data_IF_551175540027
#
_entry.id   IF_551175540027
#
_cell.length_a   1.000
_cell.length_b   1.000
_cell.length_c   1.000
_cell.angle_alpha   90.00
_cell.angle_beta   90.00
_cell.angle_gamma   90.00
#
_symmetry.space_group_name_H-M   'P 1'
#
loop_
_entity.id
_entity.type
_entity.pdbx_description
1 polymer ?
#
# COMPACT_ATOMS: atom_id res chain seq x y z
N UNK A 1 -44.21 6.07 -32.53
CA UNK A 1 -43.95 6.72 -32.26
C UNK A 1 -42.60 5.61 -31.20
N UNK A 2 -41.27 5.82 -31.65
CA UNK A 2 -40.36 4.85 -30.96
C UNK A 2 -39.98 5.64 -29.78
N UNK A 3 -39.39 5.25 -28.09
CA UNK A 3 -39.72 5.68 -27.10
C UNK A 3 -38.02 6.16 -26.84
N UNK A 4 -38.19 7.29 -26.82
CA UNK A 4 -37.12 8.13 -26.55
C UNK A 4 -36.38 7.80 -25.27
N UNK A 5 -35.17 6.86 -25.65
CA UNK A 5 -34.56 6.46 -24.11
C UNK A 5 -33.70 7.89 -22.85
N UNK A 6 -34.23 7.41 -21.76
CA UNK A 6 -33.86 8.78 -21.10
C UNK A 6 -32.25 9.26 -20.85
N UNK A 7 -32.70 10.51 -20.80
CA UNK A 7 -31.51 11.19 -20.80
C UNK A 7 -30.24 10.68 -19.67
N UNK A 8 -29.30 10.75 -19.73
CA UNK A 8 -28.09 10.14 -18.68
C UNK A 8 -28.52 11.66 -17.75
N UNK A 9 -28.68 10.93 -16.05
CA UNK A 9 -28.27 11.63 -15.07
C UNK A 9 -27.34 12.29 -15.27
N UNK A 10 -27.33 13.53 -14.88
CA UNK A 10 -26.06 14.35 -14.25
C UNK A 10 -25.26 13.34 -13.77
N UNK A 11 -23.60 13.44 -13.57
CA UNK A 11 -22.52 13.21 -13.22
C UNK A 11 -22.85 13.61 -12.28
N UNK A 12 -22.62 12.68 -11.44
CA UNK A 12 -23.00 13.24 -9.75
C UNK A 12 -21.44 13.70 -9.68
N UNK A 13 -21.08 14.87 -8.97
CA UNK A 13 -19.79 15.38 -8.23
C UNK A 13 -19.04 14.15 -7.66
N UNK A 14 -17.36 14.29 -8.39
CA UNK A 14 -16.86 13.31 -8.15
C UNK A 14 -16.74 13.27 -6.43
N UNK A 15 -16.62 12.38 -5.95
CA UNK A 15 -16.55 11.90 -4.43
C UNK A 15 -15.27 12.61 -3.31
N UNK A 16 -14.14 12.58 -4.29
CA UNK A 16 -13.01 13.31 -3.52
C UNK A 16 -12.46 14.10 -4.03
N UNK A 17 -12.73 14.90 -5.09
CA UNK A 17 -12.43 15.90 -5.55
C UNK A 17 -12.34 17.45 -4.22
N UNK A 18 -12.91 17.15 -3.27
CA UNK A 18 -13.67 18.43 -2.48
C UNK A 18 -12.38 18.19 -1.78
N UNK A 19 -11.75 17.07 -1.73
CA UNK A 19 -10.69 17.02 -0.50
C UNK A 19 -9.09 17.80 -1.42
N UNK A 20 -9.30 18.18 -2.59
CA UNK A 20 -8.01 19.46 -3.28
C UNK A 20 -8.45 21.27 -2.71
N UNK A 21 -9.37 21.09 -1.88
CA UNK A 21 -9.99 22.86 -1.44
C UNK A 21 -9.48 22.26 0.17
N UNK A 22 -9.20 21.22 0.44
CA UNK A 22 -8.75 21.48 1.67
C UNK A 22 -7.02 22.16 1.74
N UNK A 23 -7.05 22.59 2.89
CA UNK A 23 -5.42 23.52 2.76
C UNK A 23 -4.15 22.65 2.69
N UNK A 24 -3.44 23.58 1.72
CA UNK A 24 -2.06 22.38 1.50
C UNK A 24 -2.02 21.38 0.27
N UNK A 25 -3.80 20.45 0.74
CA UNK A 25 -3.67 19.65 -0.42
C UNK A 25 -3.18 19.38 -1.79
N UNK A 26 -3.34 20.63 -2.57
CA UNK A 26 -2.87 20.54 -3.85
C UNK A 26 -1.46 20.52 -3.17
N UNK A 27 -0.71 21.32 -3.16
CA UNK A 27 0.90 21.53 -2.87
C UNK A 27 1.07 19.95 -2.68
N UNK A 28 0.49 19.27 -1.47
CA UNK A 28 1.05 18.00 -1.48
C UNK A 28 1.08 17.04 -2.58
N UNK A 29 0.03 17.06 -3.20
CA UNK A 29 0.16 16.26 -4.51
C UNK A 29 0.81 16.96 -5.96
N UNK A 30 1.10 18.39 -6.06
CA UNK A 30 2.41 18.92 -6.69
C UNK A 30 3.40 18.21 -6.17
N UNK A 31 4.06 18.35 -4.81
CA UNK A 31 5.38 18.22 -4.63
C UNK A 31 5.14 15.91 -4.83
N UNK A 32 4.50 15.62 -4.39
CA UNK A 32 4.44 14.05 -5.08
C UNK A 32 4.28 13.74 -6.47
N UNK A 33 3.69 14.29 -6.51
CA UNK A 33 4.15 14.22 -8.51
C UNK A 33 5.27 15.07 -9.12
N UNK A 34 6.08 15.98 -8.52
CA UNK A 34 7.49 16.36 -9.37
C UNK A 34 8.36 15.41 -8.93
N UNK A 35 8.67 14.67 -7.69
CA UNK A 35 9.16 13.64 -7.53
C UNK A 35 9.30 12.38 -8.14
N UNK A 36 7.68 11.74 -8.12
CA UNK A 36 7.67 10.54 -9.33
C UNK A 36 8.22 11.23 -10.65
N UNK A 37 7.45 12.34 -11.00
CA UNK A 37 8.47 12.65 -12.20
C UNK A 37 9.97 12.58 -12.74
N UNK A 38 10.68 13.00 -11.92
CA UNK A 38 11.93 13.23 -11.75
C UNK A 38 12.56 11.57 -11.58
N UNK A 39 11.65 10.89 -10.86
CA UNK A 39 11.91 9.48 -10.71
C UNK A 39 12.20 8.78 -11.96
N UNK A 40 11.20 8.83 -12.42
CA UNK A 40 10.69 8.50 -13.86
C UNK A 40 11.79 8.52 -15.38
N UNK A 41 12.40 9.38 -15.03
CA UNK A 41 14.17 9.65 -15.99
C UNK A 41 14.86 9.18 -15.30
N UNK A 42 15.19 8.25 -14.14
CA UNK A 42 16.39 7.83 -14.24
C UNK A 42 17.06 6.57 -15.26
N UNK A 43 18.18 6.90 -15.62
CA UNK A 43 19.06 5.38 -16.28
C UNK A 43 18.66 4.27 -16.04
N UNK A 44 18.78 4.20 -14.83
CA UNK A 44 18.52 2.51 -14.52
C UNK A 44 17.05 2.02 -15.44
N UNK A 45 15.60 2.73 -15.45
CA UNK A 45 14.04 2.50 -16.00
C UNK A 45 14.59 2.39 -17.53
N UNK A 46 15.90 2.69 -18.07
CA UNK A 46 15.91 2.23 -19.65
C UNK A 46 16.14 0.68 -19.58
N UNK A 47 16.50 0.13 -18.91
CA UNK A 47 16.89 -1.59 -19.34
C UNK A 47 17.09 -1.89 -17.79
N UNK A 48 17.03 -1.51 -16.89
CA UNK A 48 17.13 -2.94 -15.49
C UNK A 48 15.70 -2.02 -14.73
N UNK A 49 14.75 -2.15 -15.46
CA UNK A 49 13.71 -1.32 -14.23
C UNK A 49 12.66 -2.27 -13.81
N UNK A 50 13.35 -3.68 -14.14
CA UNK A 50 12.59 -4.76 -13.77
C UNK A 50 13.53 -5.08 -12.38
N UNK A 51 14.38 -5.35 -12.41
CA UNK A 51 15.49 -5.44 -10.76
C UNK A 51 14.92 -4.20 -10.45
N UNK A 52 15.00 -2.90 -10.51
CA UNK A 52 14.79 -1.96 -9.99
C UNK A 52 13.10 -2.32 -8.87
N UNK A 53 12.36 -2.51 -9.61
CA UNK A 53 10.79 -2.88 -9.25
C UNK A 53 11.07 -4.22 -8.05
N UNK A 54 11.92 -5.43 -8.99
CA UNK A 54 11.85 -6.49 -7.80
C UNK A 54 12.44 -5.98 -6.30
N UNK A 55 13.51 -5.32 -6.01
CA UNK A 55 14.35 -4.76 -5.37
C UNK A 55 12.96 -3.81 -4.05
N UNK A 56 12.75 -2.75 -5.25
CA UNK A 56 11.46 -1.62 -4.23
C UNK A 56 11.00 -2.96 -3.77
N UNK A 57 10.40 -4.01 -4.12
CA UNK A 57 9.07 -4.61 -3.76
C UNK A 57 9.90 -5.25 -2.36
N UNK A 58 10.98 -6.06 -2.61
CA UNK A 58 11.59 -6.68 -1.36
C UNK A 58 11.72 -5.42 0.08
N UNK A 59 12.45 -4.22 -0.26
CA UNK A 59 12.38 -3.27 0.72
C UNK A 59 11.04 -2.89 1.00
N UNK A 60 10.24 -2.81 0.31
CA UNK A 60 9.04 -1.98 0.59
C UNK A 60 8.09 -3.17 1.58
N UNK A 61 8.36 -4.72 1.39
CA UNK A 61 7.49 -5.09 2.28
C UNK A 61 8.23 -5.55 3.59
N UNK A 62 9.91 -5.31 3.90
CA UNK A 62 10.35 -5.27 4.72
C UNK A 62 10.12 -3.87 5.88
N UNK A 63 9.94 -2.93 5.27
CA UNK A 63 9.97 -1.92 5.64
C UNK A 63 8.77 -1.95 6.07
N UNK A 64 7.63 -2.36 5.33
CA UNK A 64 6.15 -2.50 5.80
C UNK A 64 5.93 -3.32 7.24
N UNK A 65 6.55 -4.48 7.32
CA UNK A 65 6.40 -5.33 8.39
C UNK A 65 7.19 -4.68 9.50
N UNK A 66 8.22 -3.64 9.18
CA UNK A 66 8.93 -2.88 10.52
C UNK A 66 7.63 -2.21 11.36
N UNK A 67 7.20 -1.59 10.40
CA UNK A 67 5.97 -0.67 10.63
C UNK A 67 4.89 -1.30 11.74
N UNK A 68 4.64 -2.69 11.08
CA UNK A 68 3.81 -3.63 12.23
C UNK A 68 4.56 -4.36 13.41
N UNK A 69 5.62 -3.94 13.19
CA UNK A 69 6.65 -4.29 14.74
C UNK A 69 7.65 -5.67 14.26
N UNK A 70 7.40 -6.02 13.40
CA UNK A 70 8.16 -7.43 12.98
C UNK A 70 9.72 -6.84 12.00
N UNK A 71 10.70 -7.49 12.75
CA UNK A 71 11.92 -6.84 12.16
C UNK A 71 13.34 -8.19 11.30
N UNK A 72 13.07 -8.11 10.24
CA UNK A 72 14.13 -8.97 9.61
C UNK A 72 15.12 -8.14 8.93
N UNK A 73 16.28 -8.53 8.93
CA UNK A 73 17.49 -8.53 8.17
C UNK A 73 16.90 -8.35 6.53
N UNK A 74 17.87 -7.72 5.72
CA UNK A 74 16.83 -7.51 3.83
C UNK A 74 17.33 -8.96 3.45
N UNK A 75 18.55 -8.99 3.63
CA UNK A 75 19.37 -10.50 3.29
C UNK A 75 18.20 -11.35 3.44
N UNK A 76 17.67 -11.83 4.79
CA UNK A 76 17.40 -12.96 4.59
C UNK A 76 15.64 -12.90 4.03
N UNK A 77 15.29 -11.64 4.00
CA UNK A 77 14.26 -11.74 3.10
C UNK A 77 14.31 -11.28 1.28
N UNK A 78 15.77 -11.14 0.93
CA UNK A 78 15.80 -11.21 -0.42
C UNK A 78 16.08 -12.93 -0.44
N UNK A 79 16.59 -13.46 0.03
CA UNK A 79 16.73 -14.93 0.43
C UNK A 79 15.19 -15.84 -0.12
N UNK A 80 14.26 -15.12 1.15
CA UNK A 80 13.01 -15.86 1.14
C UNK A 80 12.40 -14.97 -0.65
N UNK A 81 12.40 -13.93 -1.18
CA UNK A 81 12.19 -13.30 -2.53
C UNK A 81 12.55 -14.35 -3.97
N UNK A 82 13.88 -15.07 -3.27
CA UNK A 82 13.88 -15.79 -4.37
C UNK A 82 14.19 -17.33 -4.06
N UNK A 83 13.15 -17.68 -3.72
CA UNK A 83 12.82 -19.33 -2.86
C UNK A 83 14.18 -20.14 -1.95
N UNK A 84 14.84 -19.58 -1.66
CA UNK A 84 16.45 -19.50 -1.14
C UNK A 84 15.83 -19.84 0.70
N UNK A 85 15.62 -20.92 1.04
CA UNK A 85 15.03 -20.75 2.46
C UNK A 85 15.85 -21.58 3.72
N UNK A 86 17.34 -20.95 2.97
CA UNK A 86 18.19 -21.10 3.68
C UNK A 86 19.74 -20.83 4.17
N UNK A 87 20.57 -20.03 4.77
CA UNK A 87 21.57 -19.41 4.48
C UNK A 87 22.73 -20.46 3.50
N UNK A 88 23.68 -19.93 2.84
CA UNK A 88 24.40 -20.82 1.89
C UNK A 88 25.19 -21.61 3.03
N UNK A 89 25.35 -21.74 4.08
CA UNK A 89 26.30 -22.69 5.10
C UNK A 89 25.35 -23.65 5.42
N UNK A 90 23.86 -23.85 4.65
CA UNK A 90 22.81 -25.24 4.88
C UNK A 90 22.67 -25.31 6.66
N UNK A 91 22.89 -24.26 7.62
CA UNK A 91 22.01 -24.12 8.93
C UNK A 91 20.80 -23.77 8.21
N UNK A 92 19.91 -24.71 8.67
CA UNK A 92 18.24 -23.37 9.07
C UNK A 92 18.50 -22.69 9.73
N UNK A 93 17.94 -21.17 9.14
CA UNK A 93 17.54 -20.28 10.20
C UNK A 93 17.60 -20.60 11.92
N UNK A 94 18.36 -20.92 12.87
CA UNK A 94 18.36 -21.23 14.17
C UNK A 94 17.40 -19.56 14.82
N UNK A 95 16.03 -19.63 14.33
CA UNK A 95 15.06 -18.09 15.07
C UNK A 95 14.42 -19.11 16.12
N UNK A 96 14.75 -17.64 16.75
CA UNK A 96 14.04 -18.39 18.15
C UNK A 96 12.48 -17.95 17.84
N UNK A 97 11.48 -18.17 18.47
CA UNK A 97 10.21 -18.27 18.58
C UNK A 97 9.66 -16.52 17.93
N UNK A 98 10.36 -15.56 18.02
CA UNK A 98 10.35 -14.07 17.86
C UNK A 98 10.65 -13.93 16.68
N UNK A 99 11.93 -14.22 16.37
CA UNK A 99 12.36 -14.26 15.27
C UNK A 99 11.73 -14.67 13.99
N UNK A 100 11.63 -16.16 14.23
CA UNK A 100 9.84 -16.57 13.52
C UNK A 100 8.79 -15.93 13.35
N UNK A 101 8.41 -15.38 14.13
CA UNK A 101 6.86 -14.67 14.07
C UNK A 101 7.44 -13.51 13.10
N UNK A 102 8.78 -12.75 13.32
CA UNK A 102 9.10 -11.37 12.46
C UNK A 102 9.23 -12.09 11.18
N UNK A 103 9.38 -12.79 10.33
CA UNK A 103 10.12 -13.65 9.60
C UNK A 103 8.36 -14.07 8.97
N UNK A 104 7.51 -14.59 9.52
CA UNK A 104 6.02 -15.17 8.73
C UNK A 104 5.56 -13.27 8.89
N UNK A 105 5.69 -12.59 9.81
CA UNK A 105 4.92 -11.16 8.96
C UNK A 105 5.58 -10.61 7.91
N UNK A 106 6.86 -10.56 7.78
CA UNK A 106 7.72 -10.04 6.79
C UNK A 106 7.31 -10.92 5.20
N UNK A 107 7.28 -12.00 5.34
CA UNK A 107 7.06 -12.84 4.26
C UNK A 107 5.54 -12.88 3.97
N UNK A 108 4.38 -12.69 4.85
CA UNK A 108 3.23 -12.35 4.56
C UNK A 108 3.13 -10.79 3.57
N UNK A 109 4.20 -9.89 4.09
CA UNK A 109 4.20 -8.45 3.79
C UNK A 109 4.50 -8.65 1.90
N UNK A 110 5.43 -9.46 1.96
CA UNK A 110 6.33 -10.00 0.55
C UNK A 110 5.17 -10.44 -0.51
N UNK A 111 4.42 -11.14 -0.01
CA UNK A 111 3.47 -11.87 -0.41
C UNK A 111 2.36 -11.12 -1.39
N UNK A 112 2.06 -10.22 -0.17
CA UNK A 112 0.89 -9.86 -0.73
C UNK A 112 1.43 -8.25 -1.85
N UNK A 113 2.92 -7.91 -1.45
CA UNK A 113 3.29 -7.13 -2.78
C UNK A 113 3.86 -7.86 -3.84
N UNK A 114 4.02 -9.41 -3.86
CA UNK A 114 4.28 -9.84 -4.98
C UNK A 114 2.75 -10.38 -5.65
N UNK A 115 1.66 -10.47 -4.89
CA UNK A 115 0.40 -10.46 -5.89
C UNK A 115 0.24 -8.74 -6.19
N UNK A 116 0.37 -8.22 -5.51
CA UNK A 116 0.08 -6.53 -6.12
C UNK A 116 0.75 -6.16 -7.26
N UNK A 117 2.05 -6.86 -7.40
CA UNK A 117 2.75 -6.72 -9.11
C UNK A 117 2.04 -7.25 -9.73
N UNK A 118 1.65 -8.19 -9.98
CA UNK A 118 0.36 -8.96 -10.89
C UNK A 118 -0.98 -7.96 -11.47
N UNK A 119 -0.80 -7.22 -10.50
CA UNK A 119 -1.93 -5.96 -11.46
C UNK A 119 -1.16 -4.84 -11.79
N UNK A 120 0.02 -4.88 -11.52
CA UNK A 120 0.72 -3.01 -12.09
C UNK A 120 1.08 -3.39 -13.11
N UNK A 121 0.76 -1.93 -13.98
CA UNK A 121 1.41 -1.29 -15.13
C UNK A 121 2.79 -2.24 -15.36
N UNK A 122 2.80 -2.62 -16.78
CA UNK A 122 4.34 -3.12 -17.36
C UNK A 122 5.45 -1.12 -17.22
N UNK A 123 6.30 -1.09 -17.26
CA UNK A 123 6.77 0.39 -17.72
C UNK A 123 7.12 0.61 -18.88
N UNK A 124 6.23 1.33 -19.14
CA UNK A 124 6.05 2.09 -20.81
C UNK A 124 5.11 0.84 -21.77
N UNK A 125 4.29 0.67 -21.04
CA UNK A 125 2.91 -0.46 -21.34
C UNK A 125 1.74 0.72 -21.78
N UNK A 126 1.00 0.40 -23.01
CA UNK A 126 -0.44 1.37 -23.13
C UNK A 126 -1.58 0.90 -22.48
N UNK A 127 -1.51 -0.56 -22.24
CA UNK A 127 -3.12 -0.81 -21.39
C UNK A 127 -3.27 -0.33 -20.08
N UNK A 128 -4.59 -0.09 -20.18
CA UNK A 128 -4.59 0.65 -18.63
C UNK A 128 -5.09 -0.63 -17.42
N UNK A 129 -4.72 -0.42 -16.76
CA UNK A 129 -4.15 -1.82 -15.43
C UNK A 129 -6.03 -2.13 -15.29
N UNK A 130 -6.11 -3.17 -15.60
CA UNK A 130 -7.30 -3.82 -14.95
C UNK A 130 -7.18 -4.62 -13.74
N UNK A 131 -7.54 -3.63 -12.74
CA UNK A 131 -7.72 -3.81 -11.07
C UNK A 131 -9.15 -4.49 -10.89
N UNK A 132 -9.08 -5.19 -9.93
CA UNK A 132 -9.97 -6.02 -9.12
C UNK A 132 -10.89 -4.98 -8.73
N UNK A 133 -12.22 -5.24 -8.26
CA UNK A 133 -13.39 -3.84 -7.55
C UNK A 133 -12.36 -4.36 -5.97
N UNK A 134 -12.29 -2.96 -5.78
CA UNK A 134 -11.15 -2.72 -4.33
C UNK A 134 -11.85 -3.88 -3.30
N UNK A 135 -13.01 -4.03 -2.71
CA UNK A 135 -13.02 -5.31 -1.90
C UNK A 135 -12.24 -6.14 -2.14
N UNK A 136 -12.69 -7.45 -3.45
CA UNK A 136 -11.75 -8.47 -3.97
C UNK A 136 -10.32 -8.04 -4.00
N UNK A 137 -10.11 -6.69 -3.87
CA UNK A 137 -8.15 -6.52 -4.02
C UNK A 137 -8.23 -6.63 -2.61
N UNK A 138 -8.46 -6.14 -2.01
CA UNK A 138 -8.53 -6.05 -0.08
C UNK A 138 -8.22 -7.92 -0.08
N UNK A 139 -9.65 -8.57 -0.37
CA UNK A 139 -9.53 -9.50 -0.04
C UNK A 139 -8.62 -10.60 0.08
N UNK A 140 -7.63 -10.33 -1.44
CA UNK A 140 -6.91 -11.25 -2.27
C UNK A 140 -5.52 -10.89 -1.49
N UNK A 141 -5.15 -9.67 -1.21
CA UNK A 141 -3.89 -8.85 -0.46
C UNK A 141 -4.30 -9.90 1.04
N UNK A 142 -5.39 -9.52 1.58
CA UNK A 142 -5.28 -10.16 3.15
C UNK A 142 -4.59 -11.52 3.56
N UNK A 143 -5.59 -12.58 2.24
CA UNK A 143 -5.41 -13.89 2.09
C UNK A 143 -4.18 -14.44 1.87
N UNK A 144 -3.10 -13.64 1.26
CA UNK A 144 -1.93 -13.30 0.68
C UNK A 144 -0.65 -13.39 2.14
N UNK A 145 -1.27 -11.86 2.57
CA UNK A 145 -0.67 -11.59 3.83
C UNK A 145 -0.48 -12.44 5.15
N UNK A 146 -1.96 -13.00 5.30
CA UNK A 146 -2.24 -13.68 6.50
C UNK A 146 -1.66 -15.24 6.54
N UNK A 147 -1.48 -15.91 5.05
CA UNK A 147 -1.28 -17.15 4.93
C UNK A 147 -0.11 -17.88 5.84
N UNK A 148 -0.53 -19.05 6.76
CA UNK A 148 0.63 -19.51 7.43
C UNK A 148 1.06 -18.52 8.78
N UNK A 149 0.00 -18.20 9.19
CA UNK A 149 -0.06 -17.45 10.51
C UNK A 149 -1.50 -16.82 10.70
N UNK A 150 -2.25 -16.76 9.92
CA UNK A 150 -4.11 -16.67 10.44
C UNK A 150 -4.58 -17.50 9.78
N UNK A 151 -5.66 -18.30 11.12
CA UNK A 151 -6.73 -19.36 10.74
C UNK A 151 -6.70 -19.02 9.13
N UNK A 152 -7.27 -20.15 8.63
CA UNK A 152 -7.28 -19.88 6.87
C UNK A 152 -9.46 -19.81 6.76
N UNK A 153 -10.21 -20.22 8.02
CA UNK A 153 -11.35 -19.48 7.83
C UNK A 153 -11.64 -17.84 7.89
N UNK A 154 -10.05 -16.62 8.46
CA UNK A 154 -10.19 -15.59 8.57
C UNK A 154 -9.81 -15.01 6.84
N UNK A 155 -9.23 -15.79 6.16
CA UNK A 155 -8.46 -15.36 4.91
C UNK A 155 -9.12 -14.80 4.16
N UNK A 156 -9.15 -13.12 3.99
CA UNK A 156 -9.44 -12.32 3.61
C UNK A 156 -11.24 -12.29 3.39
N UNK A 157 -11.43 -12.25 4.72
CA UNK A 157 -12.92 -11.81 4.99
C UNK A 157 -12.96 -11.20 5.84
N UNK A 158 -14.33 -10.27 5.65
CA UNK A 158 -14.54 -8.85 6.98
C UNK A 158 -14.46 -9.41 8.42
N UNK A 159 -13.68 -9.14 9.30
CA UNK A 159 -13.98 -9.81 10.80
C UNK A 159 -15.24 -9.32 11.36
N UNK A 160 -16.43 -10.47 11.44
CA UNK A 160 -17.69 -10.53 12.12
C UNK A 160 -18.10 -9.83 13.49
N UNK A 161 -16.85 -10.20 14.33
CA UNK A 161 -16.89 -9.49 15.55
C UNK A 161 -15.12 -9.21 16.23
N UNK A 162 -15.01 -8.81 17.23
CA UNK A 162 -13.96 -8.85 17.99
C UNK A 162 -13.08 -7.53 17.15
N UNK A 163 -12.04 -7.08 18.41
CA UNK A 163 -11.25 -6.34 17.85
C UNK A 163 -10.12 -6.59 17.14
N UNK A 164 -9.65 -6.00 16.18
CA UNK A 164 -8.28 -6.34 15.35
C UNK A 164 -6.94 -6.34 16.10
N UNK A 165 -6.46 -7.46 15.88
CA UNK A 165 -5.34 -7.79 16.87
C UNK A 165 -4.13 -7.00 16.42
N UNK A 166 -3.74 -5.91 15.28
CA UNK A 166 -3.02 -5.56 15.06
C UNK A 166 -3.42 -3.54 14.92
N UNK A 167 -2.40 -3.03 14.73
CA UNK A 167 -2.69 -1.34 15.14
C UNK A 167 -3.24 -0.85 16.34
N UNK A 168 -3.03 -1.60 17.45
CA UNK A 168 -3.85 -1.38 18.62
C UNK A 168 -3.18 -0.15 18.73
N UNK A 169 -4.26 0.80 19.31
CA UNK A 169 -4.02 1.49 20.16
C UNK A 169 -4.62 3.03 18.84
N UNK A 170 -5.26 2.71 17.66
CA UNK A 170 -5.90 3.71 16.93
C UNK A 170 -6.94 3.66 17.16
N UNK A 171 -7.73 3.33 18.44
CA UNK A 171 -8.94 3.70 18.93
C UNK A 171 -10.25 2.74 18.41
N UNK A 172 -11.36 2.31 18.57
CA UNK A 172 -12.19 1.23 18.48
C UNK A 172 -12.61 1.32 16.65
N UNK A 173 -12.50 -0.06 16.47
CA UNK A 173 -12.52 -0.44 15.11
C UNK A 173 -14.28 -1.08 14.49
N UNK A 174 -14.83 -0.29 13.94
CA UNK A 174 -15.97 -1.18 13.68
C UNK A 174 -15.74 -2.94 13.08
N UNK A 175 -16.92 -3.53 13.22
CA UNK A 175 -17.29 -5.13 12.85
C UNK A 175 -18.48 -4.95 12.45
N UNK A 176 -18.16 -6.58 11.41
CA UNK A 176 -19.60 -6.75 11.32
C UNK A 176 -20.42 -5.86 10.11
N UNK A 177 -21.52 -5.81 10.43
CA UNK A 177 -22.39 -5.09 9.03
C UNK A 177 -21.20 -3.84 8.59
N UNK A 178 -21.05 -3.15 10.08
CA UNK A 178 -20.60 -1.74 9.64
C UNK A 178 -19.16 -1.39 8.91
N UNK A 179 -18.67 -2.84 9.27
CA UNK A 179 -17.17 -2.62 8.40
C UNK A 179 -17.43 -2.90 7.31
N UNK A 180 -18.33 -4.28 6.99
CA UNK A 180 -18.47 -4.55 5.36
C UNK A 180 -19.23 -3.50 4.87
N UNK A 181 -19.78 -2.46 5.30
CA UNK A 181 -20.61 -1.78 4.61
C UNK A 181 -19.23 0.01 4.60
N UNK A 182 -18.59 -0.18 5.41
CA UNK A 182 -17.61 1.37 5.02
C UNK A 182 -16.58 0.26 4.09
N UNK A 183 -16.04 -0.81 3.74
CA UNK A 183 -15.53 -0.86 2.57
C UNK A 183 -16.18 -1.54 1.64
N UNK A 184 -17.27 -1.61 1.38
CA UNK A 184 -18.15 -1.62 0.32
C UNK A 184 -18.35 0.21 -0.18
N UNK A 185 -18.49 0.88 1.04
CA UNK A 185 -18.71 2.13 0.11
C UNK A 185 -17.45 2.87 -0.24
N UNK A 186 -16.50 2.50 0.43
CA UNK A 186 -14.87 2.69 -0.10
C UNK A 186 -14.54 2.09 -1.17
N UNK A 187 -15.07 0.88 -1.84
CA UNK A 187 -15.17 0.14 -3.07
C UNK A 187 -15.84 1.14 -4.29
N UNK A 188 -17.05 1.64 -3.96
CA UNK A 188 -18.12 2.79 -4.60
C UNK A 188 -17.22 3.97 -5.03
N UNK A 189 -16.59 4.43 -3.94
CA UNK A 189 -15.96 5.79 -4.07
C UNK A 189 -14.95 5.68 -5.05
N UNK A 190 -13.88 4.60 -5.14
CA UNK A 190 -13.02 4.27 -5.40
C UNK A 190 -13.34 3.96 -7.63
N UNK A 191 -14.30 3.49 -7.22
CA UNK A 191 -14.68 3.19 -8.63
C UNK A 191 -15.04 4.77 -9.40
N UNK A 192 -16.20 5.35 -8.67
CA UNK A 192 -16.63 6.35 -9.00
C UNK A 192 -15.81 7.76 -9.05
N UNK A 193 -14.59 7.61 -8.25
CA UNK A 193 -13.89 8.74 -8.53
C UNK A 193 -12.26 9.22 -9.83
N UNK A 194 -12.27 10.09 -10.00
CA UNK A 194 -10.98 10.92 -10.71
C UNK A 194 -10.11 11.90 -10.32
N UNK A 195 -10.81 12.10 -9.00
CA UNK A 195 -9.13 12.68 -8.08
C UNK A 195 -7.95 12.12 -8.32
N UNK A 196 -6.81 12.78 -7.92
CA UNK A 196 -5.36 12.70 -7.95
C UNK A 196 -5.24 11.19 -7.35
N UNK A 197 -4.10 10.57 -8.18
CA UNK A 197 -3.56 9.44 -7.89
C UNK A 197 -3.03 9.58 -5.58
N UNK A 198 -2.34 10.23 -5.37
CA UNK A 198 -2.13 10.41 -4.26
C UNK A 198 -3.49 10.43 -3.11
N UNK A 199 -4.44 11.26 -3.46
CA UNK A 199 -5.67 11.60 -2.42
C UNK A 199 -6.14 10.17 -2.62
N UNK A 200 -6.66 9.37 -3.67
CA UNK A 200 -7.38 8.19 -3.68
C UNK A 200 -6.22 7.12 -3.26
N UNK A 201 -5.36 6.82 -2.97
CA UNK A 201 -4.16 6.23 -2.49
C UNK A 201 -4.47 6.91 -0.72
N UNK A 202 -4.04 7.85 -0.38
CA UNK A 202 -4.28 8.58 1.15
C UNK A 202 -5.75 7.71 1.53
N UNK A 203 -6.91 8.29 0.83
CA UNK A 203 -7.85 7.95 1.86
C UNK A 203 -8.16 6.46 1.75
N UNK A 204 -7.58 5.67 0.71
CA UNK A 204 -8.11 4.27 1.00
C UNK A 204 -7.15 3.45 2.39
N UNK A 205 -5.57 4.27 1.92
CA UNK A 205 -5.03 3.83 2.75
C UNK A 205 -5.37 4.24 4.60
N UNK A 206 -5.83 5.15 4.93
CA UNK A 206 -6.31 6.10 5.95
C UNK A 206 -7.75 4.97 6.10
N UNK A 207 -8.33 5.03 5.45
CA UNK A 207 -9.79 4.03 5.27
C UNK A 207 -9.48 2.62 5.81
N UNK A 208 -8.70 2.12 5.66
CA UNK A 208 -8.20 0.70 6.00
C UNK A 208 -7.58 0.70 7.21
N UNK A 209 -6.43 1.44 7.80
CA UNK A 209 -5.97 2.14 8.76
C UNK A 209 -7.28 2.30 10.09
N UNK A 210 -8.21 2.96 9.63
CA UNK A 210 -9.22 3.20 10.88
C UNK A 210 -10.67 1.92 11.03
N UNK A 211 -10.76 1.73 9.53
CA UNK A 211 -11.67 0.49 9.77
C UNK A 211 -11.18 -0.92 10.11
N UNK A 212 -9.76 -1.03 9.52
CA UNK A 212 -9.04 -2.50 10.44
C UNK A 212 -9.86 -3.68 9.72
N UNK A 213 -10.37 -4.25 8.30
CA UNK A 213 -11.87 -4.47 8.04
C UNK A 213 -11.38 -6.36 8.50
N UNK A 214 -9.90 -7.01 8.83
CA UNK A 214 -9.32 -8.04 8.77
C UNK A 214 -9.47 -8.28 10.24
N UNK A 215 -8.63 -9.43 10.82
CA UNK A 215 -8.50 -10.15 12.05
C UNK A 215 -7.33 -9.62 12.04
N UNK A 216 -5.99 -9.59 11.21
CA UNK A 216 -4.99 -8.67 11.69
C UNK A 216 -4.60 -8.74 9.92
N UNK A 217 -3.21 -7.80 10.02
CA UNK A 217 -2.43 -7.68 8.75
C UNK A 217 -3.24 -6.59 8.40
N UNK A 218 -3.60 -5.55 8.57
CA UNK A 218 -4.55 -4.38 8.65
C UNK A 218 -3.49 -3.53 7.87
N UNK A 219 -2.60 -3.17 8.66
CA UNK A 219 -1.45 -2.02 8.29
C UNK A 219 -0.70 -2.79 7.06
N UNK A 220 -0.53 -3.99 6.48
CA UNK A 220 -0.08 -4.59 5.00
C UNK A 220 -0.84 -4.36 4.38
N UNK A 221 -1.81 -4.72 4.29
CA UNK A 221 -2.78 -4.98 3.13
C UNK A 221 -3.33 -2.99 2.71
N UNK A 222 -3.45 -2.37 3.91
CA UNK A 222 -3.23 -0.63 3.13
C UNK A 222 -2.51 -0.42 3.09
N UNK A 223 -0.92 -0.79 3.25
CA UNK A 223 -0.05 0.29 2.79
C UNK A 223 0.58 -0.59 1.02
N UNK A 224 -0.13 -1.83 0.82
CA UNK A 224 0.23 -2.71 -0.54
C UNK A 224 -0.69 -2.21 -1.34
N UNK A 225 -2.29 -1.91 -0.98
CA UNK A 225 -3.32 -1.35 -1.97
C UNK A 225 -3.00 -0.38 -1.91
N UNK A 226 -2.65 1.13 -1.34
CA UNK A 226 -1.90 2.22 -1.31
C UNK A 226 -1.16 2.17 -2.76
N UNK A 227 0.07 1.88 -2.07
CA UNK A 227 0.94 1.59 -3.28
C UNK A 227 0.64 1.25 -4.64
N UNK A 228 0.14 -0.03 -4.61
CA UNK A 228 -0.40 -0.38 -6.04
C UNK A 228 -1.44 0.72 -6.75
N UNK A 229 -2.05 1.30 -5.60
CA UNK A 229 -2.92 2.59 -6.64
C UNK A 229 -2.23 3.99 -6.55
N UNK A 230 -0.94 4.01 -6.25
CA UNK A 230 0.15 5.44 -6.74
C UNK A 230 0.24 4.49 -8.52
N UNK A 231 1.06 3.37 -8.44
CA UNK A 231 1.30 2.87 -9.45
C UNK A 231 0.16 2.99 -10.59
N UNK A 232 -1.23 2.59 -10.62
CA UNK A 232 -1.98 1.94 -11.31
C UNK A 232 -3.02 3.17 -11.49
N UNK A 233 -2.69 4.15 -11.03
CA UNK A 233 -3.55 5.75 -11.26
C UNK A 233 -2.57 6.76 -12.40
N UNK A 234 -1.09 5.98 -12.41
CA UNK A 234 -0.32 6.88 -13.26
C UNK A 234 0.69 7.80 -12.61
N UNK A 235 0.53 8.01 -10.88
CA UNK A 235 1.52 8.80 -10.28
C UNK A 235 3.09 8.19 -10.05
N UNK A 236 2.95 6.80 -9.70
CA UNK A 236 4.15 5.86 -9.81
C UNK A 236 4.29 5.34 -10.99
N UNK A 237 4.52 5.57 -12.28
CA UNK A 237 4.84 4.73 -13.60
C UNK A 237 5.69 3.98 -13.28
N UNK A 238 7.51 4.18 -12.41
CA UNK A 238 8.10 3.07 -12.33
C UNK A 238 7.96 2.13 -11.43
N UNK A 239 6.88 1.95 -10.50
CA UNK A 239 6.08 1.53 -9.57
C UNK A 239 7.39 0.82 -8.36
N UNK A 240 8.12 1.83 -8.45
CA UNK A 240 9.08 1.53 -7.48
C UNK A 240 9.30 2.48 -6.42
N UNK A 241 8.19 3.40 -6.31
CA UNK A 241 8.28 4.28 -4.94
C UNK A 241 8.26 3.37 -3.21
N UNK A 242 9.07 4.14 -2.65
CA UNK A 242 8.83 2.98 -1.37
C UNK A 242 8.65 3.82 -0.09
N UNK A 243 7.16 4.23 -0.05
CA UNK A 243 6.47 5.01 0.93
C UNK A 243 6.74 4.62 2.47
N UNK A 244 6.64 3.10 2.29
CA UNK A 244 6.63 2.63 3.79
C UNK A 244 7.90 2.74 4.51
N UNK A 245 9.24 3.00 3.92
CA UNK A 245 10.74 3.60 4.34
C UNK A 245 10.19 5.00 5.56
N UNK A 246 9.56 5.18 4.77
CA UNK A 246 9.12 7.05 5.55
C UNK A 246 8.41 6.61 6.95
N UNK A 247 7.49 5.61 6.57
CA UNK A 247 6.52 5.35 7.79
C UNK A 247 7.52 4.21 8.92
N UNK A 248 8.36 3.60 8.27
CA UNK A 248 9.04 2.30 9.13
C UNK A 248 9.84 3.62 9.81
N UNK A 249 10.91 4.49 9.48
CA UNK A 249 11.60 5.18 10.26
C UNK A 249 10.35 6.19 11.15
N UNK A 250 9.81 6.17 11.10
CA UNK A 250 8.76 7.31 12.17
C UNK A 250 7.54 7.13 12.44
N UNK A 251 7.39 5.86 12.91
CA UNK A 251 6.29 4.64 12.84
C UNK A 251 5.27 5.48 14.00
N UNK A 252 5.35 6.43 15.08
CA UNK A 252 4.61 7.23 16.16
C UNK A 252 3.72 8.13 15.03
N UNK A 253 4.31 8.94 14.70
CA UNK A 253 4.05 9.84 13.79
C UNK A 253 3.24 9.45 12.58
N UNK A 254 3.65 8.20 11.78
CA UNK A 254 2.55 7.94 11.31
C UNK A 254 1.14 7.15 11.67
N UNK A 255 1.47 6.57 12.83
CA UNK A 255 0.35 6.23 13.77
C UNK A 255 -1.08 7.47 14.39
N UNK A 256 -0.37 8.43 14.57
CA UNK A 256 -0.86 9.54 15.05
C UNK A 256 -1.35 10.30 14.41
N UNK A 257 -1.05 10.20 12.85
CA UNK A 257 -1.73 11.06 11.73
C UNK A 257 -3.21 10.25 11.61
N UNK A 258 -2.67 8.85 11.15
CA UNK A 258 -3.65 7.82 10.74
C UNK A 258 -5.03 7.90 11.74
N UNK A 259 -4.81 7.61 13.63
CA UNK A 259 -5.69 8.51 14.21
C UNK A 259 -5.96 9.41 14.09
N UNK A 260 -5.90 11.21 13.52
CA UNK A 260 -6.26 11.97 13.05
C UNK A 260 -7.04 11.96 11.76
N UNK A 261 -6.59 10.92 11.06
CA UNK A 261 -7.41 11.08 9.81
C UNK A 261 -8.98 9.96 9.79
N UNK A 262 -8.54 9.19 11.26
CA UNK A 262 -9.79 8.90 11.85
C UNK A 262 -11.00 9.19 12.45
N UNK A 263 -10.93 11.12 12.44
CA UNK A 263 -11.20 11.55 13.36
C UNK A 263 -12.14 12.37 11.89
N UNK A 264 -12.33 12.05 11.09
CA UNK A 264 -13.07 12.50 9.98
C UNK A 264 -13.02 13.89 9.29
N UNK A 265 -12.23 14.90 10.30
CA UNK A 265 -12.23 15.92 10.45
C UNK A 265 -11.58 17.19 9.22
N UNK A 266 -11.63 18.00 8.48
CA UNK A 266 -11.59 18.46 7.45
C UNK A 266 -9.53 18.67 7.90
N UNK A 267 -8.92 18.63 8.39
CA UNK A 267 -7.73 18.90 9.25
C UNK A 267 -6.90 17.84 9.37
N UNK A 268 -7.55 16.65 9.78
CA UNK A 268 -7.20 15.42 9.81
C UNK A 268 -6.77 14.91 8.54
N UNK A 269 -7.54 15.18 7.64
CA UNK A 269 -7.83 14.62 6.21
C UNK A 269 -6.80 15.48 5.69
N UNK A 270 -6.67 16.56 5.58
CA UNK A 270 -5.81 16.99 5.41
C UNK A 270 -4.11 17.06 5.62
N UNK A 271 -3.59 16.66 6.60
CA UNK A 271 -2.59 16.02 7.42
C UNK A 271 -2.03 14.95 6.92
N UNK A 272 -3.13 14.01 7.18
CA UNK A 272 -2.86 12.68 6.47
C UNK A 272 -2.65 12.41 4.95
N UNK A 273 -2.94 13.53 4.18
CA UNK A 273 -2.69 13.52 2.58
C UNK A 273 -1.38 14.20 2.68
N UNK A 274 -1.04 15.02 3.32
CA UNK A 274 0.34 15.90 3.84
C UNK A 274 1.56 14.61 3.95
N UNK A 275 1.07 13.62 5.12
CA UNK A 275 2.19 12.46 5.71
C UNK A 275 2.35 11.73 4.35
N UNK A 276 1.21 11.25 3.92
CA UNK A 276 1.25 10.51 2.78
C UNK A 276 2.37 11.25 1.28
N UNK A 277 1.95 12.08 1.04
CA UNK A 277 2.76 13.09 0.38
C UNK A 277 4.05 12.71 0.43
N UNK A 278 4.62 13.51 1.70
CA UNK A 278 6.03 13.54 2.06
C UNK A 278 6.74 12.24 2.44
N UNK A 279 6.11 11.09 2.25
CA UNK A 279 6.41 9.54 2.29
C UNK A 279 6.74 9.17 0.52
N UNK A 280 5.49 9.29 -0.29
CA UNK A 280 6.12 9.39 -1.44
C UNK A 280 7.28 9.93 -2.00
N UNK A 281 7.57 11.40 -1.76
CA UNK A 281 8.34 12.02 -1.85
C UNK A 281 9.63 11.33 -1.10
N UNK A 282 9.85 11.17 0.00
CA UNK A 282 10.64 9.98 0.42
C UNK A 282 11.19 8.84 0.00
N UNK A 283 10.18 8.18 -0.14
CA UNK A 283 10.01 6.77 -1.03
C UNK A 283 10.60 6.99 -2.54
N UNK A 284 10.43 8.11 -3.27
CA UNK A 284 11.08 8.25 -4.30
C UNK A 284 12.74 8.47 -4.26
N UNK A 285 12.67 9.02 -3.53
CA UNK A 285 14.46 9.23 -3.21
C UNK A 285 14.94 8.15 -2.56
N UNK A 286 14.27 7.25 -2.10
CA UNK A 286 14.63 5.42 -1.82
C UNK A 286 14.43 5.07 -2.98
N UNK A 287 13.96 4.96 -3.83
CA UNK A 287 13.86 4.37 -5.57
C UNK A 287 14.80 4.31 -6.21
N UNK A 288 15.37 5.79 -6.29
CA UNK A 288 16.45 6.47 -7.08
C UNK A 288 17.90 5.77 -6.29
N UNK A 289 17.72 5.81 -4.89
CA UNK A 289 19.21 4.95 -4.39
C UNK A 289 18.84 3.32 -4.76
N UNK A 290 18.05 2.55 -4.68
CA UNK A 290 17.66 0.99 -5.52
C UNK A 290 18.00 1.52 -6.90
N UNK A 291 17.45 2.15 -7.47
CA UNK A 291 18.26 2.16 -9.08
C UNK A 291 19.46 2.75 -9.13
N UNK A 292 20.19 3.35 -8.10
CA UNK A 292 21.59 3.44 -8.50
C UNK A 292 22.44 2.07 -8.36
N UNK A 293 21.76 1.46 -7.45
CA UNK A 293 22.61 0.48 -6.90
C UNK A 293 22.08 -0.74 -7.92
N UNK A 294 20.73 -1.07 -8.40
CA UNK A 294 21.21 -1.64 -9.44
C UNK A 294 22.07 -1.39 -10.42
N UNK A 295 21.53 -0.05 -11.01
CA UNK A 295 22.69 0.46 -11.93
C UNK A 295 24.00 -0.08 -11.80
N UNK A 296 24.86 0.11 -10.56
CA UNK A 296 25.96 -0.22 -10.12
C UNK A 296 26.43 -1.86 -10.23
N UNK A 297 25.23 -2.24 -10.09
CA UNK A 297 25.46 -3.98 -9.91
C UNK A 297 25.69 -4.32 -8.05
N UNK A 298 25.22 -3.30 -7.36
CA UNK A 298 25.98 -3.56 -5.59
C UNK A 298 24.21 -4.05 -5.58
N UNK A 299 23.55 -5.04 -5.75
CA UNK A 299 22.45 -5.76 -5.10
C UNK A 299 23.22 -6.96 -3.85
N UNK A 300 24.03 -6.23 -2.63
CA UNK A 300 24.46 -6.82 -1.83
C UNK A 300 23.81 -6.50 -0.81
#
# INVERSE_FOLDING_TARGET
MLPVAPSPAPAADDPLTPLLDLPGVRGAVDRARTACEELRWHEAFRRRWREARAEADVRAARAGAAVDGARVPLEVLRGVATGVDRPADGAGWLLDDAAAADLRVATGALRATALAATWRPELGGRSEPALPPLGQLLARLHAAAGAGWLPEADLGRVRVAGSPLDLTGLGPAPSGADAAERVALLTRTVAATRAPALVVAAVVHGELLAVRPFAAANGTVARTAARLLLCARGLDPTGTVVPEAAWAAAPQPYLATAARFATGTPAGVAAWVGVCADAVVAGAAEARRVADAVLAGRLG
#
